data_IF_314708605512
#
_entry.id   IF_314708605512
#
_cell.length_a   1.000
_cell.length_b   1.000
_cell.length_c   1.000
_cell.angle_alpha   90.00
_cell.angle_beta   90.00
_cell.angle_gamma   90.00
#
_symmetry.space_group_name_H-M   'P 1'
#
loop_
_entity.id
_entity.type
_entity.pdbx_description
1 polymer ?
#
# COMPACT_ATOMS: atom_id res chain seq x y z
N UNK A 1 -17.50 12.97 19.63
CA UNK A 1 -16.37 14.08 19.82
C UNK A 1 -15.22 13.86 18.97
N UNK A 2 -15.66 14.68 17.57
CA UNK A 2 -14.66 14.77 16.60
C UNK A 2 -13.71 16.07 16.94
N UNK A 3 -12.16 15.68 16.77
CA UNK A 3 -11.38 16.78 16.81
C UNK A 3 -10.59 16.94 15.53
N UNK A 4 -10.14 18.07 15.05
CA UNK A 4 -9.53 18.31 14.04
C UNK A 4 -8.09 18.89 14.38
N UNK A 5 -7.19 17.42 14.32
CA UNK A 5 -5.49 17.88 14.49
C UNK A 5 -4.62 18.67 13.50
N UNK A 6 -5.23 18.54 12.27
CA UNK A 6 -4.44 19.04 11.54
C UNK A 6 -5.26 19.60 10.35
N UNK A 7 -5.13 20.56 9.73
CA UNK A 7 -5.70 21.36 8.50
C UNK A 7 -4.79 21.49 7.27
N UNK A 8 -4.96 20.74 6.26
CA UNK A 8 -3.85 21.37 4.95
C UNK A 8 -4.15 22.59 4.89
N UNK A 9 -5.66 23.32 4.63
CA UNK A 9 -5.77 24.78 4.07
C UNK A 9 -5.43 25.58 4.92
N UNK A 10 -5.25 25.21 6.06
CA UNK A 10 -4.82 26.31 7.05
C UNK A 10 -2.89 26.21 7.01
N UNK A 11 -2.57 25.24 6.98
CA UNK A 11 -1.07 24.83 6.90
C UNK A 11 -0.30 25.90 5.59
N UNK A 12 -1.53 25.26 4.49
CA UNK A 12 -1.34 25.97 2.92
C UNK A 12 -1.22 27.65 3.20
N UNK A 13 -1.90 28.38 4.06
CA UNK A 13 -2.05 29.71 4.04
C UNK A 13 -0.92 30.41 4.69
N UNK A 14 -0.64 29.81 6.13
CA UNK A 14 0.29 30.19 6.90
C UNK A 14 1.53 29.66 6.22
N UNK A 15 2.03 28.61 5.11
CA UNK A 15 2.91 28.53 4.57
C UNK A 15 3.41 29.74 3.38
N UNK A 16 2.31 30.54 3.17
CA UNK A 16 2.10 31.34 1.82
C UNK A 16 2.51 30.81 0.63
N UNK A 17 2.14 29.53 -0.11
CA UNK A 17 2.75 28.51 -0.91
C UNK A 17 1.54 29.16 -2.04
N UNK A 18 1.96 28.68 -3.41
CA UNK A 18 1.42 28.03 -4.45
C UNK A 18 0.86 26.99 -4.37
N UNK A 19 1.63 26.34 -4.33
CA UNK A 19 2.19 24.13 -4.38
C UNK A 19 2.06 24.28 -2.65
N UNK A 20 1.02 23.11 -2.95
CA UNK A 20 0.82 22.44 -1.89
C UNK A 20 0.45 20.57 -1.79
N UNK A 21 1.84 20.36 -2.26
CA UNK A 21 1.47 18.50 -1.91
C UNK A 21 1.55 18.17 -0.08
N UNK A 22 0.90 17.21 0.37
CA UNK A 22 1.26 16.15 1.01
C UNK A 22 2.28 14.89 0.81
N UNK A 23 3.01 14.66 1.52
CA UNK A 23 3.57 13.61 1.16
C UNK A 23 2.93 12.04 2.68
N UNK A 24 2.90 12.36 3.71
CA UNK A 24 2.80 11.60 4.52
C UNK A 24 2.22 12.16 5.90
N UNK A 25 1.57 11.37 6.33
CA UNK A 25 0.13 11.67 7.78
C UNK A 25 0.42 10.98 8.64
N UNK A 26 1.51 10.57 9.79
CA UNK A 26 1.40 9.80 10.38
C UNK A 26 1.33 9.81 11.91
N UNK A 27 0.56 9.49 12.85
CA UNK A 27 0.33 9.55 14.11
C UNK A 27 1.29 8.63 15.03
N UNK A 28 2.27 9.08 15.70
CA UNK A 28 2.89 8.26 16.98
C UNK A 28 1.30 7.22 17.49
N UNK A 29 2.71 6.43 18.24
CA UNK A 29 2.02 5.17 18.94
C UNK A 29 1.41 5.22 20.32
N UNK A 30 1.91 7.26 20.75
CA UNK A 30 0.88 7.00 22.01
C UNK A 30 0.22 8.36 21.86
N UNK A 31 -0.05 8.70 20.54
CA UNK A 31 -1.27 9.40 19.81
C UNK A 31 -0.40 11.46 20.54
N UNK A 32 0.44 11.11 20.98
CA UNK A 32 1.26 12.71 21.55
C UNK A 32 1.87 13.62 20.09
N UNK A 33 2.39 12.47 19.05
CA UNK A 33 2.78 13.37 17.97
C UNK A 33 2.05 12.92 16.71
N UNK A 34 1.91 14.23 15.73
CA UNK A 34 1.83 13.88 14.39
C UNK A 34 3.49 14.17 13.73
N UNK A 35 3.49 13.33 12.65
CA UNK A 35 4.62 13.33 11.45
C UNK A 35 4.43 13.46 10.16
N UNK A 36 4.23 14.90 9.87
CA UNK A 36 3.80 15.10 8.52
C UNK A 36 5.03 15.64 7.54
N UNK A 37 4.68 15.33 6.25
CA UNK A 37 5.54 15.84 5.34
C UNK A 37 5.03 16.68 4.35
N UNK A 38 5.40 17.60 3.62
CA UNK A 38 5.22 18.84 2.64
C UNK A 38 5.88 18.91 1.26
N UNK A 39 5.41 19.14 0.35
CA UNK A 39 6.01 20.15 -0.72
C UNK A 39 5.50 20.99 -1.07
N UNK A 40 5.99 22.36 -0.91
CA UNK A 40 5.36 23.55 -1.31
C UNK A 40 6.09 24.06 -2.33
N UNK A 41 7.18 23.41 -3.20
CA UNK A 41 7.63 24.18 -4.96
C UNK A 41 7.10 23.29 -5.98
N UNK A 42 6.10 21.49 -5.30
CA UNK A 42 6.21 21.21 -6.48
C UNK A 42 7.63 20.26 -6.69
N UNK A 43 8.08 20.37 -6.14
CA UNK A 43 9.62 19.34 -6.76
C UNK A 43 10.14 18.30 -6.15
N UNK A 44 9.12 17.48 -5.35
CA UNK A 44 9.28 16.03 -4.67
C UNK A 44 10.21 16.15 -4.22
N UNK A 45 10.95 17.18 -3.64
CA UNK A 45 11.76 17.02 -2.19
C UNK A 45 10.51 16.98 -1.16
N UNK A 46 10.41 16.80 -0.47
CA UNK A 46 9.47 16.51 0.92
C UNK A 46 10.47 17.26 1.91
N UNK A 47 9.34 18.36 3.10
CA UNK A 47 9.87 18.57 4.31
C UNK A 47 9.49 17.54 5.53
N UNK A 48 10.02 17.30 6.33
CA UNK A 48 8.90 16.83 6.98
C UNK A 48 8.92 17.84 8.70
N UNK A 49 7.99 17.84 8.99
CA UNK A 49 7.32 18.19 10.45
C UNK A 49 6.97 17.50 11.40
N UNK A 50 7.50 17.62 12.85
CA UNK A 50 6.45 17.24 13.60
C UNK A 50 5.93 17.97 14.99
N UNK A 51 4.78 18.01 14.90
CA UNK A 51 3.84 18.48 15.47
C UNK A 51 3.59 17.41 17.02
N UNK A 52 3.24 17.98 18.22
CA UNK A 52 2.77 17.60 19.25
C UNK A 52 0.86 18.31 19.29
N UNK A 53 0.42 17.16 19.35
CA UNK A 53 -0.81 17.37 19.60
C UNK A 53 -1.55 18.32 20.01
N UNK A 54 -1.05 17.52 21.12
CA UNK A 54 -2.18 18.96 22.53
C UNK A 54 -1.72 20.05 22.36
N UNK A 55 -0.35 20.86 21.86
CA UNK A 55 -0.55 21.93 21.57
C UNK A 55 -0.35 22.99 20.89
N UNK A 56 -0.40 21.74 19.39
CA UNK A 56 -0.87 21.94 17.77
C UNK A 56 0.73 23.17 17.51
N UNK A 57 2.02 22.65 18.11
CA UNK A 57 3.33 23.21 17.72
C UNK A 57 4.20 22.28 17.05
N UNK A 58 4.61 23.28 15.95
CA UNK A 58 5.75 22.15 15.16
C UNK A 58 6.97 21.91 16.85
N UNK A 59 7.96 20.82 16.95
CA UNK A 59 8.36 20.75 17.58
C UNK A 59 9.82 20.47 17.52
N UNK A 60 10.34 20.08 16.07
CA UNK A 60 11.57 19.76 16.10
C UNK A 60 12.19 20.69 14.53
N UNK A 61 12.77 21.27 14.34
CA UNK A 61 13.37 22.07 13.29
C UNK A 61 12.75 21.09 11.81
N UNK A 62 12.57 21.63 10.30
CA UNK A 62 12.45 21.19 9.32
C UNK A 62 13.20 20.00 9.32
N UNK A 63 12.96 18.87 9.04
CA UNK A 63 13.65 17.63 7.75
C UNK A 63 13.49 18.03 6.60
N UNK A 64 14.41 18.33 5.75
CA UNK A 64 14.34 18.75 4.13
C UNK A 64 15.20 17.81 3.42
N UNK A 65 14.88 17.19 2.10
CA UNK A 65 14.94 16.60 1.49
C UNK A 65 14.92 15.29 1.18
N UNK A 66 13.93 15.07 1.99
CA UNK A 66 13.40 13.53 2.04
C UNK A 66 12.17 13.08 0.83
N UNK A 67 12.17 11.89 1.16
CA UNK A 67 11.18 11.34 0.12
C UNK A 67 9.84 11.31 0.55
N UNK A 68 9.47 12.14 2.01
CA UNK A 68 8.17 12.19 2.56
C UNK A 68 8.35 11.00 3.23
N UNK A 69 8.12 9.70 3.60
CA UNK A 69 8.20 8.69 4.45
C UNK A 69 8.27 8.91 5.65
N UNK A 70 7.57 8.69 6.55
CA UNK A 70 7.69 8.69 8.32
C UNK A 70 6.84 7.46 8.87
N UNK A 71 8.64 7.16 9.29
CA UNK A 71 8.04 6.12 10.46
C UNK A 71 8.53 6.16 11.86
N UNK A 72 7.46 6.42 13.39
CA UNK A 72 7.94 6.87 13.85
C UNK A 72 8.90 5.30 14.76
N UNK A 73 9.76 4.95 15.87
CA UNK A 73 9.61 4.10 16.42
C UNK A 73 9.02 3.81 17.30
N UNK A 74 8.77 2.34 17.84
CA UNK A 74 7.58 1.95 18.58
C UNK A 74 7.45 2.80 19.94
N UNK A 75 8.72 3.14 20.57
CA UNK A 75 8.60 3.97 21.82
C UNK A 75 8.83 5.63 21.86
N UNK A 76 8.40 5.97 20.19
CA UNK A 76 7.75 7.56 19.64
C UNK A 76 9.17 8.34 20.05
N UNK A 77 10.35 7.82 20.27
CA UNK A 77 11.51 8.68 20.83
C UNK A 77 12.39 9.22 19.44
N UNK A 78 12.34 8.80 18.44
CA UNK A 78 12.79 8.75 17.42
C UNK A 78 11.65 8.44 16.19
N UNK A 79 12.03 9.06 14.80
CA UNK A 79 11.14 8.80 13.66
C UNK A 79 12.68 8.18 12.93
N UNK A 80 12.08 7.26 11.64
CA UNK A 80 12.82 7.07 10.21
C UNK A 80 12.54 7.62 9.73
N UNK A 81 13.19 8.18 8.46
CA UNK A 81 13.11 8.53 7.27
C UNK A 81 14.40 8.80 6.12
N UNK A 82 13.72 8.45 4.84
CA UNK A 82 14.64 8.59 3.64
C UNK A 82 15.07 9.75 2.94
N UNK A 83 16.35 10.11 3.10
CA UNK A 83 16.92 11.26 2.36
C UNK A 83 17.04 11.37 0.93
N UNK A 84 16.87 12.00 -0.18
CA UNK A 84 16.85 12.03 -1.20
C UNK A 84 18.59 12.72 -1.69
N UNK A 85 18.98 12.08 -2.60
CA UNK A 85 20.35 12.78 -3.37
C UNK A 85 19.57 14.05 -4.47
N UNK A 86 20.89 14.82 -5.43
CA UNK A 86 20.19 16.03 -6.23
C UNK A 86 19.45 14.91 -7.33
N UNK A 87 19.75 14.02 -7.56
CA UNK A 87 18.72 12.81 -8.40
C UNK A 87 17.57 12.21 -8.18
N UNK A 88 16.92 12.94 -7.05
CA UNK A 88 15.71 12.00 -6.15
C UNK A 88 15.87 11.38 -6.13
N UNK A 89 16.62 10.19 -5.69
CA UNK A 89 17.50 9.16 -5.31
C UNK A 89 17.60 8.74 -4.10
N UNK A 90 16.29 7.94 -3.50
CA UNK A 90 16.55 7.66 -1.46
C UNK A 90 17.60 6.68 -1.18
N UNK A 91 18.30 6.97 -0.95
CA UNK A 91 19.23 5.88 -1.02
C UNK A 91 19.89 5.79 0.94
N UNK A 92 19.36 6.70 1.64
CA UNK A 92 19.99 6.77 2.80
C UNK A 92 19.10 6.82 3.68
N UNK A 93 18.92 6.01 4.83
CA UNK A 93 18.11 5.93 5.85
C UNK A 93 18.24 6.73 7.21
N UNK A 94 17.87 7.36 7.82
CA UNK A 94 18.17 8.32 9.41
C UNK A 94 17.47 7.57 10.13
N UNK A 95 18.57 8.18 11.11
CA UNK A 95 17.07 8.00 12.80
C UNK A 95 17.33 9.75 13.01
N UNK A 96 15.98 10.07 13.05
CA UNK A 96 16.25 11.38 13.67
C UNK A 96 15.73 11.25 15.16
N UNK A 97 15.98 12.16 16.24
CA UNK A 97 15.51 12.01 17.79
C UNK A 97 14.59 13.02 17.90
N UNK A 98 13.27 12.62 18.20
CA UNK A 98 12.17 13.98 18.38
C UNK A 98 12.61 15.13 19.28
N UNK A 99 12.73 16.26 18.82
CA UNK A 99 13.01 17.45 19.19
C UNK A 99 14.29 17.50 19.50
N UNK A 100 15.61 17.27 18.72
CA UNK A 100 17.21 17.50 18.44
C UNK A 100 17.33 17.74 17.34
N UNK A 101 18.42 18.62 16.71
CA UNK A 101 18.58 19.25 15.68
C UNK A 101 19.25 18.04 14.86
N UNK A 102 18.44 18.49 13.26
CA UNK A 102 18.98 17.33 12.12
C UNK A 102 20.36 17.31 11.83
N UNK A 103 21.30 17.58 12.00
CA UNK A 103 22.73 17.45 12.27
C UNK A 103 23.17 16.89 13.45
N UNK A 104 22.16 15.68 14.05
CA UNK A 104 22.48 14.95 15.23
C UNK A 104 22.19 13.73 14.50
N UNK A 105 21.60 13.93 13.55
CA UNK A 105 20.79 12.42 13.12
C UNK A 105 21.49 11.30 12.31
N UNK A 106 21.51 10.27 12.89
CA UNK A 106 21.96 9.19 12.58
C UNK A 106 21.58 8.24 11.47
N UNK A 107 22.92 7.93 10.52
CA UNK A 107 22.98 6.91 9.43
C UNK A 107 22.72 5.32 9.83
N UNK A 108 21.76 5.45 9.49
CA UNK A 108 21.41 3.91 9.69
C UNK A 108 21.82 2.62 8.46
N UNK A 109 21.24 3.16 7.52
CA UNK A 109 21.54 2.80 6.33
C UNK A 109 21.77 3.30 4.68
N UNK A 110 22.94 2.69 4.26
CA UNK A 110 23.24 3.75 3.20
C UNK A 110 23.62 2.28 2.12
N UNK A 111 22.58 2.52 0.72
CA UNK A 111 22.62 1.78 -0.46
C UNK A 111 23.69 2.46 -1.19
N UNK A 112 24.60 1.55 -1.58
CA UNK A 112 25.78 2.19 -2.83
C UNK A 112 25.52 1.84 -4.29
N UNK A 113 24.55 1.19 -4.66
CA UNK A 113 23.78 1.26 -6.14
C UNK A 113 22.82 2.56 -6.26
N UNK A 114 23.50 3.09 -7.37
CA UNK A 114 22.58 4.10 -8.05
C UNK A 114 21.13 4.26 -8.66
N UNK A 115 20.72 2.71 -8.96
CA UNK A 115 20.46 2.34 -9.85
C UNK A 115 19.11 1.83 -8.56
N UNK A 116 19.14 1.59 -7.14
CA UNK A 116 18.67 0.85 -5.89
C UNK A 116 17.67 2.25 -4.97
N UNK A 117 16.75 2.23 -4.83
CA UNK A 117 16.18 3.14 -3.63
C UNK A 117 15.80 2.23 -2.69
N UNK A 118 15.75 3.12 -0.90
CA UNK A 118 15.50 2.48 -0.42
C UNK A 118 14.27 2.97 0.37
N UNK A 119 13.59 1.98 1.48
CA UNK A 119 12.54 2.21 2.42
C UNK A 119 12.87 1.68 3.67
N UNK A 120 12.26 2.46 4.65
CA UNK A 120 12.16 1.44 6.22
C UNK A 120 10.72 1.45 6.46
N UNK A 121 10.26 0.64 7.21
CA UNK A 121 9.16 0.06 7.72
C UNK A 121 9.29 -0.71 8.98
N UNK A 122 7.61 -0.93 10.33
CA UNK A 122 7.73 -1.72 10.90
C UNK A 122 7.38 -3.11 10.43
N UNK A 123 7.51 -4.21 11.44
CA UNK A 123 7.05 -5.38 10.96
C UNK A 123 5.50 -5.35 11.77
N UNK A 124 4.42 -6.68 10.82
CA UNK A 124 2.90 -6.37 11.25
C UNK A 124 3.22 -7.02 12.90
N UNK A 125 4.15 -7.33 13.34
CA UNK A 125 4.22 -7.55 15.07
C UNK A 125 4.95 -6.81 15.35
N UNK A 126 5.66 -5.89 15.27
CA UNK A 126 6.32 -4.78 15.85
C UNK A 126 7.79 -5.15 16.54
N UNK A 127 8.16 -6.24 16.18
CA UNK A 127 9.24 -7.02 16.31
C UNK A 127 10.35 -6.16 16.10
N UNK A 128 10.68 -5.97 14.67
CA UNK A 128 11.45 -5.93 13.55
C UNK A 128 11.18 -4.40 12.74
N UNK A 129 12.32 -3.59 12.59
CA UNK A 129 12.11 -2.81 11.49
C UNK A 129 13.14 -3.51 9.89
N UNK A 130 12.31 -3.63 8.75
CA UNK A 130 12.92 -3.56 7.73
C UNK A 130 13.10 -2.78 6.72
N UNK A 131 14.29 -2.80 6.30
CA UNK A 131 14.93 -2.09 5.13
C UNK A 131 14.87 -2.60 3.94
N UNK A 132 13.83 -2.42 2.91
CA UNK A 132 14.32 -2.43 1.41
C UNK A 132 14.88 -2.09 0.62
N UNK A 133 15.43 -2.68 0.00
CA UNK A 133 16.22 -1.96 -1.33
C UNK A 133 16.19 -2.71 -2.56
N UNK A 134 15.53 -1.74 -3.62
CA UNK A 134 14.84 -2.18 -5.02
C UNK A 134 15.06 -1.11 -5.97
N UNK A 135 14.91 -2.14 -6.98
CA UNK A 135 15.03 -1.16 -8.11
C UNK A 135 13.18 -1.83 -8.62
N UNK A 136 13.37 -1.68 -10.19
CA UNK A 136 11.95 -2.23 -10.89
C UNK A 136 11.85 -3.75 -10.69
N UNK A 137 13.19 -4.42 -10.96
CA UNK A 137 13.26 -6.03 -10.89
C UNK A 137 13.68 -6.69 -9.92
N UNK A 138 14.39 -6.11 -8.86
CA UNK A 138 15.45 -6.72 -8.39
C UNK A 138 15.25 -6.00 -6.83
N UNK A 139 15.55 -7.12 -5.81
CA UNK A 139 14.80 -6.39 -4.51
C UNK A 139 16.30 -7.33 -3.46
N UNK A 140 16.56 -6.26 -2.28
CA UNK A 140 17.16 -7.20 -1.07
C UNK A 140 16.67 -6.42 0.20
N UNK A 141 16.73 -7.11 1.28
CA UNK A 141 16.38 -6.45 2.64
C UNK A 141 17.00 -7.04 3.54
N UNK A 142 16.54 -6.20 4.05
CA UNK A 142 17.81 -6.46 5.53
C UNK A 142 16.80 -5.59 6.68
N UNK A 143 16.87 -6.24 8.12
CA UNK A 143 16.06 -5.88 9.24
C UNK A 143 17.05 -5.72 10.49
N UNK A 144 16.35 -5.26 11.29
CA UNK A 144 17.18 -5.09 13.12
C UNK A 144 16.06 -5.31 13.82
N UNK A 145 16.28 -5.57 14.85
CA UNK A 145 14.83 -5.72 16.06
C UNK A 145 14.87 -4.16 16.47
N UNK A 146 13.38 -4.11 17.07
CA UNK A 146 12.54 -2.66 17.22
C UNK A 146 13.65 -2.15 18.96
N UNK A 147 14.27 -3.78 19.91
CA UNK A 147 14.72 -3.46 21.16
C UNK A 147 16.28 -2.97 20.79
N UNK A 148 16.54 -2.74 19.66
CA UNK A 148 18.45 -2.10 19.48
C UNK A 148 18.19 -1.00 19.17
N UNK A 149 18.96 -0.69 20.65
CA UNK A 149 19.47 0.68 20.51
C UNK A 149 20.25 1.38 19.34
N UNK A 150 21.58 0.59 19.41
CA UNK A 150 22.17 1.03 18.21
C UNK A 150 22.07 0.21 16.84
N UNK A 151 21.00 0.41 15.99
CA UNK A 151 20.98 -0.18 14.66
C UNK A 151 21.71 -0.68 13.99
N UNK A 152 21.88 -1.97 13.64
CA UNK A 152 22.30 -2.80 13.00
C UNK A 152 21.99 -3.47 11.87
N UNK A 153 21.90 -3.41 10.91
CA UNK A 153 21.14 -3.73 9.93
C UNK A 153 21.45 -4.93 8.92
N UNK A 154 20.92 -6.50 9.25
CA UNK A 154 21.40 -7.59 8.75
C UNK A 154 20.78 -7.89 7.51
N UNK A 155 21.50 -8.09 6.63
CA UNK A 155 20.98 -9.04 5.62
C UNK A 155 20.19 -10.37 5.63
N UNK A 156 18.78 -10.26 4.95
CA UNK A 156 17.99 -11.37 4.49
C UNK A 156 18.28 -12.18 3.74
N UNK A 157 18.13 -11.92 2.70
CA UNK A 157 18.58 -12.36 1.01
C UNK A 157 19.50 -11.51 0.18
N UNK A 158 20.93 -12.19 0.11
CA UNK A 158 21.40 -11.34 -1.25
C UNK A 158 20.48 -10.95 -2.48
N UNK A 159 20.87 -10.30 -2.83
CA UNK A 159 20.03 -9.36 -4.31
C UNK A 159 20.33 -10.50 -5.57
N UNK A 160 19.23 -11.08 -6.20
CA UNK A 160 19.89 -11.72 -7.21
C UNK A 160 18.71 -11.02 -8.86
N UNK A 161 19.77 -10.99 -9.50
CA UNK A 161 18.70 -9.94 -10.63
C UNK A 161 17.56 -10.81 -11.44
N UNK A 162 16.62 -9.86 -11.28
CA UNK A 162 15.22 -10.46 -11.39
C UNK A 162 14.63 -10.80 -10.64
N UNK A 163 15.08 -10.67 -9.30
CA UNK A 163 14.18 -11.15 -8.06
C UNK A 163 13.63 -10.67 -7.80
N UNK A 164 12.43 -10.79 -7.26
CA UNK A 164 11.34 -9.37 -6.60
C UNK A 164 11.33 -10.39 -4.88
N UNK A 165 11.78 -10.00 -3.73
CA UNK A 165 10.84 -10.76 -2.66
C UNK A 165 11.30 -9.31 -1.18
N UNK A 166 10.04 -9.56 -0.52
CA UNK A 166 10.02 -8.81 0.49
C UNK A 166 9.53 -9.45 1.90
N UNK A 167 9.99 -10.02 2.80
CA UNK A 167 9.79 -10.66 4.16
C UNK A 167 8.93 -9.64 4.96
N UNK A 168 8.12 -10.27 5.69
CA UNK A 168 7.49 -9.81 6.73
C UNK A 168 7.22 -11.06 7.84
N UNK A 169 6.54 -9.84 9.07
CA UNK A 169 7.06 -10.94 10.63
C UNK A 169 5.75 -10.73 11.10
N UNK A 170 5.33 -12.65 11.47
CA UNK A 170 4.08 -12.18 12.45
C UNK A 170 4.14 -13.92 12.88
N UNK A 171 3.29 -13.80 14.06
CA UNK A 171 3.60 -15.26 14.87
C UNK A 171 4.98 -15.53 15.19
N UNK A 172 5.56 -15.12 15.19
CA UNK A 172 7.26 -15.40 15.55
C UNK A 172 7.53 -16.31 14.21
N UNK A 173 7.21 -16.01 12.77
CA UNK A 173 7.20 -16.60 11.75
C UNK A 173 7.27 -15.72 10.89
N UNK A 174 7.74 -15.63 9.89
CA UNK A 174 8.96 -15.04 8.25
C UNK A 174 8.22 -15.47 7.50
N UNK A 175 7.39 -14.32 6.42
CA UNK A 175 6.79 -15.09 5.55
C UNK A 175 7.65 -13.98 4.17
N UNK A 176 8.08 -14.90 3.18
CA UNK A 176 8.67 -13.98 1.91
C UNK A 176 8.00 -14.09 0.78
N UNK A 177 7.28 -13.40 0.55
CA UNK A 177 6.57 -13.17 -0.84
C UNK A 177 7.35 -12.71 -1.89
N UNK A 178 7.79 -13.64 -3.13
CA UNK A 178 8.87 -13.92 -3.84
C UNK A 178 8.49 -14.26 -5.32
N UNK A 179 9.09 -14.10 -6.10
CA UNK A 179 9.30 -14.48 -7.61
C UNK A 179 9.90 -15.42 -7.70
N UNK A 180 11.08 -15.74 -7.26
CA UNK A 180 11.95 -16.61 -7.10
C UNK A 180 11.49 -18.35 -7.61
N UNK A 181 11.78 -18.65 -8.78
CA UNK A 181 10.97 -19.79 -9.08
C UNK A 181 9.44 -19.93 -8.88
N UNK A 182 9.11 -18.68 -9.64
CA UNK A 182 7.58 -18.30 -9.65
C UNK A 182 7.30 -17.21 -10.21
N UNK A 183 6.79 -17.29 -11.35
CA UNK A 183 6.72 -16.01 -12.16
C UNK A 183 5.80 -14.91 -11.91
N UNK A 184 4.31 -15.35 -11.26
CA UNK A 184 3.87 -14.53 -10.80
C UNK A 184 3.39 -14.60 -9.37
N UNK A 185 4.99 -14.73 -8.65
CA UNK A 185 5.06 -14.78 -6.85
C UNK A 185 4.66 -16.13 -6.56
N UNK A 186 5.06 -16.21 -5.15
CA UNK A 186 4.08 -17.15 -4.36
C UNK A 186 5.02 -16.58 -2.61
N UNK A 187 4.39 -17.34 -1.71
CA UNK A 187 4.92 -16.98 -0.38
C UNK A 187 5.76 -18.06 0.11
N UNK A 188 6.73 -17.92 0.47
CA UNK A 188 7.84 -19.02 1.27
C UNK A 188 7.89 -18.77 3.49
N UNK A 189 7.57 -18.64 3.89
CA UNK A 189 7.83 -19.66 4.86
C UNK A 189 8.84 -19.96 6.07
N UNK A 190 9.16 -19.28 6.95
CA UNK A 190 10.33 -19.72 7.61
C UNK A 190 10.45 -19.57 9.18
N UNK A 191 10.80 -19.85 10.41
CA UNK A 191 11.13 -19.49 11.89
C UNK A 191 12.03 -18.92 11.94
N UNK A 192 12.87 -18.80 11.24
CA UNK A 192 14.05 -18.35 11.62
C UNK A 192 15.18 -17.06 10.19
N UNK A 193 15.03 -16.26 10.49
CA UNK A 193 15.83 -15.61 9.55
C UNK A 193 17.57 -15.52 9.45
N UNK A 194 17.98 -16.04 10.44
CA UNK A 194 19.29 -16.51 10.92
C UNK A 194 19.75 -18.02 10.29
N UNK A 195 18.97 -19.15 10.08
CA UNK A 195 18.75 -20.33 9.61
C UNK A 195 17.16 -20.49 8.75
N UNK A 196 17.79 -19.83 7.51
CA UNK A 196 17.06 -19.33 6.17
C UNK A 196 16.79 -21.28 5.57
N UNK A 197 15.29 -21.78 6.61
CA UNK A 197 15.13 -23.00 6.04
C UNK A 197 13.68 -22.74 5.07
N UNK A 198 13.51 -21.97 3.90
CA UNK A 198 12.22 -21.52 3.87
C UNK A 198 11.55 -22.44 2.97
N UNK A 199 10.28 -23.06 2.88
CA UNK A 199 9.31 -23.77 2.94
C UNK A 199 8.27 -23.05 2.09
N UNK A 200 7.83 -23.54 0.97
CA UNK A 200 6.41 -23.04 0.38
C UNK A 200 5.20 -22.97 1.03
N UNK A 201 4.53 -22.02 1.33
CA UNK A 201 3.47 -21.74 2.39
C UNK A 201 1.96 -21.40 1.20
N UNK A 202 2.32 -20.59 0.09
CA UNK A 202 1.60 -20.95 -0.80
C UNK A 202 1.98 -20.56 -1.82
N UNK A 203 1.78 -21.76 -2.68
CA UNK A 203 1.95 -22.41 -3.85
C UNK A 203 1.67 -21.25 -5.29
N UNK A 204 2.82 -21.52 -5.68
CA UNK A 204 2.56 -20.51 -7.36
C UNK A 204 1.53 -21.01 -8.05
N UNK A 205 0.45 -20.40 -8.98
CA UNK A 205 -0.25 -20.57 -9.39
C UNK A 205 -0.17 -20.08 -10.94
N UNK A 206 -0.32 -20.70 -11.97
CA UNK A 206 -0.21 -20.29 -13.53
C UNK A 206 -1.41 -19.18 -13.82
N UNK A 207 -1.03 -18.39 -14.68
CA UNK A 207 -1.84 -16.82 -14.72
C UNK A 207 -2.34 -16.14 -13.49
N UNK A 208 -1.95 -16.53 -12.24
CA UNK A 208 -2.26 -15.85 -10.70
C UNK A 208 -1.31 -14.71 -10.18
N UNK A 209 -1.46 -13.83 -10.55
CA UNK A 209 -0.48 -12.71 -9.90
C UNK A 209 -0.60 -13.38 -7.68
N UNK A 210 -0.05 -13.76 -7.30
CA UNK A 210 0.21 -13.83 -5.96
C UNK A 210 0.30 -12.22 -5.00
N UNK A 211 -0.48 -12.12 -4.61
CA UNK A 211 0.08 -11.13 -4.14
C UNK A 211 0.31 -10.76 -2.52
N UNK A 212 0.77 -10.30 -1.48
CA UNK A 212 2.07 -9.88 -0.20
C UNK A 212 0.42 -10.34 0.38
N UNK A 213 0.83 -10.76 2.15
CA UNK A 213 0.16 -11.08 3.19
C UNK A 213 -0.08 -9.95 3.74
N UNK A 214 -1.39 -10.01 4.27
CA UNK A 214 -1.76 -8.47 5.69
C UNK A 214 -2.36 -9.44 6.64
N UNK A 215 -1.59 -9.13 7.84
CA UNK A 215 -1.62 -10.22 9.08
C UNK A 215 -2.50 -9.39 10.35
N UNK A 216 -3.22 -10.51 10.68
CA UNK A 216 -4.12 -9.57 12.13
C UNK A 216 -4.05 -11.18 12.80
N UNK A 217 -4.85 -11.03 14.33
CA UNK A 217 -4.46 -11.62 15.35
C UNK A 217 -4.94 -13.61 14.37
N UNK A 218 -5.84 -13.67 14.31
CA UNK A 218 -6.65 -15.04 14.03
C UNK A 218 -6.50 -14.87 11.85
N UNK A 219 -5.90 -14.04 11.20
CA UNK A 219 -6.43 -14.06 10.31
C UNK A 219 -5.13 -14.11 8.98
N UNK A 220 -4.81 -14.64 7.76
CA UNK A 220 -3.47 -14.10 6.86
C UNK A 220 -4.85 -13.54 5.83
N UNK A 221 -4.50 -12.60 5.44
CA UNK A 221 -5.30 -11.92 3.79
C UNK A 221 -4.36 -11.75 2.90
N UNK A 222 -4.69 -12.30 1.91
CA UNK A 222 -3.95 -11.92 0.62
C UNK A 222 -5.04 -11.55 -0.31
N UNK A 223 -4.36 -10.99 -1.53
CA UNK A 223 -4.82 -10.57 -2.84
C UNK A 223 -4.19 -11.82 -3.91
N UNK A 224 -5.25 -12.02 -4.89
CA UNK A 224 -4.68 -12.67 -6.13
C UNK A 224 -5.40 -12.06 -7.07
N UNK A 225 -4.14 -11.90 -8.44
CA UNK A 225 -5.29 -11.00 -9.51
C UNK A 225 -5.13 -12.20 -10.63
N UNK A 226 -5.93 -12.60 -11.24
CA UNK A 226 -6.10 -13.23 -12.48
C UNK A 226 -7.08 -12.50 -13.56
N UNK A 227 -6.79 -12.77 -14.47
CA UNK A 227 -7.69 -12.27 -15.69
C UNK A 227 -7.96 -10.64 -15.94
N UNK A 228 -6.85 -9.98 -14.95
CA UNK A 228 -6.81 -8.68 -14.49
C UNK A 228 -7.90 -8.43 -13.84
N UNK A 229 -8.57 -9.15 -12.91
CA UNK A 229 -9.33 -8.76 -12.03
C UNK A 229 -9.16 -9.74 -10.28
N UNK A 230 -9.15 -8.71 -9.19
CA UNK A 230 -8.62 -8.66 -8.38
C UNK A 230 -9.23 -9.58 -7.18
N UNK A 231 -8.84 -10.67 -6.49
CA UNK A 231 -9.88 -11.25 -5.20
C UNK A 231 -8.72 -11.02 -4.02
N UNK A 232 -9.53 -11.43 -3.11
CA UNK A 232 -9.39 -11.56 -1.54
C UNK A 232 -9.57 -12.81 -1.09
N UNK A 233 -8.23 -13.21 -0.78
CA UNK A 233 -8.68 -14.64 0.47
C UNK A 233 -8.66 -14.08 1.51
N UNK A 234 -9.16 -15.16 2.69
CA UNK A 234 -8.87 -15.19 3.97
C UNK A 234 -8.84 -16.13 4.46
N UNK A 235 -7.64 -16.33 5.16
CA UNK A 235 -7.61 -17.80 6.03
C UNK A 235 -7.60 -17.86 7.57
N UNK A 236 -8.05 -18.51 8.10
CA UNK A 236 -8.04 -18.47 9.55
C UNK A 236 -7.36 -19.09 10.08
N UNK A 237 -6.09 -18.95 10.78
CA UNK A 237 -4.57 -19.65 11.30
C UNK A 237 -4.94 -20.65 12.15
N UNK A 238 -6.00 -21.08 13.00
CA UNK A 238 -6.29 -21.83 13.76
C UNK A 238 -7.06 -22.57 12.97
N UNK A 239 -8.17 -22.66 12.56
CA UNK A 239 -8.96 -23.86 11.65
C UNK A 239 -8.24 -24.03 10.46
N UNK A 240 -7.41 -23.59 9.59
CA UNK A 240 -6.73 -23.66 8.56
C UNK A 240 -7.52 -23.43 7.19
N UNK A 241 -9.07 -23.05 7.59
CA UNK A 241 -9.87 -22.98 6.71
C UNK A 241 -9.16 -21.63 5.87
N UNK A 242 -9.75 -21.46 4.25
CA UNK A 242 -9.26 -21.01 3.53
C UNK A 242 -10.34 -20.34 2.83
N UNK A 243 -10.83 -18.81 2.80
CA UNK A 243 -12.25 -18.96 1.65
C UNK A 243 -12.11 -16.91 0.75
N UNK A 244 -12.49 -17.62 -0.52
CA UNK A 244 -12.77 -16.31 -1.06
C UNK A 244 -13.56 -15.33 -0.88
N UNK A 245 -12.96 -13.64 -0.46
CA UNK A 245 -14.07 -12.88 -0.07
C UNK A 245 -14.88 -12.00 -0.69
N UNK A 246 -16.16 -12.90 -0.67
CA UNK A 246 -17.11 -11.87 -1.77
C UNK A 246 -17.64 -10.95 -1.52
N UNK A 247 -17.80 -9.92 -1.83
CA UNK A 247 -18.22 -8.50 -1.04
C UNK A 247 -19.41 -7.97 -1.81
N UNK A 248 -19.80 -8.38 -3.36
CA UNK A 248 -20.66 -7.91 -3.97
C UNK A 248 -20.98 -8.77 -5.12
N UNK A 249 -22.30 -8.96 -5.92
CA UNK A 249 -22.65 -10.14 -6.48
C UNK A 249 -22.32 -9.86 -8.00
N UNK A 250 -21.77 -8.34 -7.99
CA UNK A 250 -20.79 -7.69 -9.06
C UNK A 250 -19.89 -8.63 -9.32
N UNK A 251 -19.56 -9.36 -10.39
CA UNK A 251 -18.37 -10.64 -10.59
C UNK A 251 -17.27 -9.40 -11.17
N UNK A 252 -17.54 -7.85 -12.04
CA UNK A 252 -16.72 -7.16 -12.42
C UNK A 252 -16.69 -6.12 -11.87
N UNK A 253 -15.13 -6.16 -10.46
CA UNK A 253 -15.54 -5.10 -9.25
C UNK A 253 -13.57 -4.99 -9.01
N UNK A 254 -13.75 -3.81 -7.94
CA UNK A 254 -12.71 -4.13 -7.50
C UNK A 254 -12.61 -3.83 -5.80
N UNK A 255 -12.36 -5.04 -5.52
CA UNK A 255 -11.89 -5.57 -4.02
C UNK A 255 -10.83 -4.59 -3.64
N UNK A 256 -11.11 -3.95 -1.98
CA UNK A 256 -10.06 -3.48 -1.40
C UNK A 256 -9.96 -4.14 -0.04
N UNK A 257 -8.67 -4.22 0.95
CA UNK A 257 -8.78 -4.43 2.29
C UNK A 257 -7.91 -3.26 3.11
N UNK A 258 -8.63 -3.34 4.16
CA UNK A 258 -7.20 -2.10 4.65
C UNK A 258 -7.32 -2.31 6.16
N UNK A 259 -6.51 -1.96 7.02
CA UNK A 259 -6.83 -2.17 8.39
C UNK A 259 -7.89 -1.03 8.90
N UNK A 260 -8.40 -1.24 10.15
CA UNK A 260 -9.10 -0.13 10.75
C UNK A 260 -8.12 0.46 11.97
N UNK A 261 -7.36 -0.03 12.04
CA UNK A 261 -6.33 0.85 13.04
C UNK A 261 -4.81 0.01 13.57
N UNK A 262 -3.99 0.41 13.94
CA UNK A 262 -2.73 -0.10 14.03
C UNK A 262 -2.74 -1.35 14.81
N UNK A 263 -3.33 -1.17 16.08
CA UNK A 263 -3.57 -2.37 16.46
C UNK A 263 -3.93 -3.68 15.77
N UNK A 264 -3.48 -4.76 15.14
CA UNK A 264 -3.43 -6.35 14.72
C UNK A 264 -4.22 -6.79 15.80
N UNK A 265 -4.69 -7.01 16.53
CA UNK A 265 -5.49 -7.91 17.45
C UNK A 265 -7.01 -7.53 17.40
N UNK A 266 -7.37 -7.87 16.02
CA UNK A 266 -8.72 -7.64 15.40
C UNK A 266 -9.65 -7.96 14.67
N UNK A 267 -10.74 -8.55 14.70
CA UNK A 267 -11.14 -9.23 13.66
C UNK A 267 -11.79 -8.35 12.41
N UNK A 268 -12.14 -6.81 12.55
CA UNK A 268 -12.28 -5.62 12.26
C UNK A 268 -11.27 -5.34 10.64
N UNK A 269 -11.65 -5.23 9.49
CA UNK A 269 -10.98 -5.06 8.66
C UNK A 269 -12.24 -3.50 7.69
N UNK A 270 -11.13 -3.02 7.36
CA UNK A 270 -12.35 -2.10 6.36
C UNK A 270 -12.27 -2.71 4.89
N UNK A 271 -13.17 -3.11 4.04
CA UNK A 271 -13.62 -3.48 3.10
C UNK A 271 -14.14 -2.29 1.97
N UNK A 272 -13.03 -2.08 1.02
CA UNK A 272 -12.88 -0.97 -0.26
C UNK A 272 -13.98 -1.94 -1.26
N UNK A 273 -14.75 -0.96 -2.22
CA UNK A 273 -15.38 -1.68 -2.82
C UNK A 273 -15.84 -0.26 -3.69
N UNK A 274 -15.60 -1.00 -5.40
CA UNK A 274 -16.21 -0.59 -6.50
C UNK A 274 -15.89 -1.27 -7.94
N UNK A 275 -16.96 -0.82 -9.08
CA UNK A 275 -16.92 -1.48 -10.25
C UNK A 275 -17.18 0.04 -11.30
N UNK A 276 -16.62 -0.58 -12.70
CA UNK A 276 -17.34 0.35 -13.83
C UNK A 276 -18.74 1.19 -13.44
N UNK A 277 -19.33 0.84 -13.10
CA UNK A 277 -20.99 1.08 -12.34
C UNK A 277 -21.34 1.75 -10.97
N UNK A 278 -20.71 1.07 -9.85
CA UNK A 278 -20.92 1.63 -8.90
C UNK A 278 -19.82 2.46 -8.19
N UNK A 279 -20.01 3.79 -7.52
CA UNK A 279 -19.43 4.19 -6.75
C UNK A 279 -18.70 3.48 -5.64
N UNK A 280 -17.59 4.11 -4.89
CA UNK A 280 -16.49 3.53 -3.89
C UNK A 280 -17.41 4.08 -2.99
N UNK A 281 -17.21 2.41 -2.08
CA UNK A 281 -17.77 2.22 -1.01
C UNK A 281 -16.73 1.55 0.00
N UNK A 282 -17.19 1.89 1.17
CA UNK A 282 -15.79 1.47 2.59
C UNK A 282 -17.03 0.99 3.25
N UNK A 283 -17.04 -0.41 3.67
CA UNK A 283 -17.26 -1.16 4.65
C UNK A 283 -16.50 -1.44 5.91
N UNK A 284 -17.06 -1.23 6.80
CA UNK A 284 -16.18 -2.03 8.32
C UNK A 284 -17.19 -3.54 8.12
N UNK A 285 -16.30 -4.35 8.33
CA UNK A 285 -16.39 -5.66 7.97
C UNK A 285 -15.77 -6.32 9.25
N UNK A 286 -16.72 -8.19 9.71
CA UNK A 286 -15.73 -8.68 10.63
C UNK A 286 -15.65 -9.70 9.92
N UNK A 287 -14.75 -10.20 10.12
CA UNK A 287 -14.14 -11.57 9.31
C UNK A 287 -14.45 -12.82 9.97
N UNK A 288 -14.81 -12.88 11.57
CA UNK A 288 -15.57 -13.76 12.28
C UNK A 288 -16.78 -13.86 12.31
N UNK A 289 -17.96 -12.59 12.51
CA UNK A 289 -19.44 -12.77 12.32
C UNK A 289 -19.94 -12.87 10.82
N UNK A 290 -18.65 -12.05 9.87
CA UNK A 290 -18.91 -11.75 8.33
C UNK A 290 -19.78 -11.03 8.54
N UNK A 291 -20.46 -9.48 9.44
CA UNK A 291 -21.16 -8.62 9.30
C UNK A 291 -20.64 -7.66 8.79
N UNK A 292 -20.99 -6.86 7.55
CA UNK A 292 -20.96 -6.12 7.26
C UNK A 292 -21.82 -4.12 7.32
N UNK A 293 -21.14 -3.31 7.53
CA UNK A 293 -21.77 -2.03 7.86
C UNK A 293 -21.23 -1.27 6.50
N UNK A 294 -21.84 -0.46 5.75
CA UNK A 294 -21.13 0.68 5.05
C UNK A 294 -20.95 1.80 6.18
N UNK A 295 -20.16 2.02 5.43
CA UNK A 295 -19.13 3.45 6.55
C UNK A 295 -18.96 4.72 6.17
N UNK A 296 -18.73 4.50 4.33
CA UNK A 296 -18.60 5.75 3.13
C UNK A 296 -19.25 5.23 1.89
N UNK A 297 -19.28 5.83 1.25
CA UNK A 297 -19.70 5.83 -0.22
C UNK A 297 -19.45 7.02 -0.81
N UNK A 298 -18.86 7.07 -1.89
CA UNK A 298 -18.47 8.40 -2.55
C UNK A 298 -19.85 9.17 -3.43
N UNK A 299 -20.13 10.09 -2.56
CA UNK A 299 -21.13 11.41 -3.78
C UNK A 299 -20.60 11.36 -5.00
N UNK A 300 -21.81 11.22 -5.74
CA UNK A 300 -22.17 12.28 -6.90
C UNK A 300 -22.93 12.88 -6.93
N UNK A 301 -22.71 14.22 -6.64
CA UNK A 301 -23.10 15.53 -6.48
C UNK A 301 -24.35 15.64 -7.83
N UNK A 302 -24.18 15.71 -9.31
CA UNK A 302 -24.63 15.69 -10.05
C UNK A 302 -25.58 14.34 -10.24
N UNK A 303 -25.95 13.50 -9.15
CA UNK A 303 -26.56 12.39 -9.38
C UNK A 303 -26.13 11.05 -10.09
N UNK A 304 -26.03 9.51 -9.44
CA UNK A 304 -25.79 8.59 -10.30
C UNK A 304 -26.88 7.38 -9.64
N UNK A 305 -27.09 6.42 -10.96
CA UNK A 305 -28.10 4.92 -10.75
C UNK A 305 -26.97 4.36 -11.45
N UNK A 306 -26.49 3.02 -10.55
CA UNK A 306 -26.19 2.27 -11.35
C UNK A 306 -26.79 1.02 -12.30
N UNK A 307 -27.76 1.17 -12.05
CA UNK A 307 -28.69 0.41 -12.70
C UNK A 307 -29.17 1.10 -14.10
N UNK A 308 -28.69 2.23 -14.60
CA UNK A 308 -28.52 2.81 -16.05
C UNK A 308 -27.55 2.38 -16.37
N UNK A 309 -26.32 1.54 -16.03
CA UNK A 309 -25.24 0.86 -16.90
C UNK A 309 -24.79 -0.77 -16.86
N UNK A 310 -24.61 -1.00 -17.88
CA UNK A 310 -24.01 -2.11 -18.57
C UNK A 310 -22.90 -2.70 -18.27
N UNK A 311 -22.24 -3.46 -17.64
CA UNK A 311 -20.79 -3.95 -17.98
C UNK A 311 -20.75 -4.91 -18.10
N UNK A 312 -20.07 -5.36 -18.96
CA UNK A 312 -19.67 -6.58 -19.32
C UNK A 312 -18.28 -6.81 -20.00
N UNK A 313 -17.75 -7.99 -19.44
CA UNK A 313 -16.54 -8.05 -20.08
C UNK A 313 -16.20 -9.20 -21.47
N UNK A 314 -15.46 -9.03 -22.21
CA UNK A 314 -14.86 -9.63 -23.25
C UNK A 314 -13.59 -10.17 -23.30
N UNK A 315 -12.91 -11.12 -24.16
CA UNK A 315 -11.43 -11.50 -24.76
C UNK A 315 -11.80 -11.35 -25.72
N UNK A 316 -10.36 -10.57 -26.49
CA UNK A 316 -9.96 -10.93 -27.73
C UNK A 316 -8.88 -11.25 -27.95
N UNK A 317 -8.21 -11.83 -29.27
CA UNK A 317 -7.42 -12.50 -29.47
C UNK A 317 -6.32 -11.30 -30.04
N UNK A 318 -5.13 -11.24 -29.07
CA UNK A 318 -4.13 -10.22 -30.03
C UNK A 318 -3.23 -10.81 -30.98
N UNK A 319 -2.36 -9.96 -31.26
CA UNK A 319 -1.78 -10.23 -32.42
C UNK A 319 -0.18 -12.04 -32.02
N UNK A 320 -0.02 -11.60 -31.06
CA UNK A 320 0.79 -13.15 -29.98
C UNK A 320 -0.60 -13.75 -30.27
N UNK A 321 -1.39 -14.40 -30.62
CA UNK A 321 -2.57 -15.24 -29.82
C UNK A 321 -3.07 -15.11 -28.63
N UNK A 322 -2.96 -14.00 -27.88
CA UNK A 322 -3.29 -14.22 -26.65
C UNK A 322 -4.48 -13.49 -26.02
N UNK A 323 -5.41 -13.74 -25.40
CA UNK A 323 -6.65 -13.49 -25.12
C UNK A 323 -6.46 -12.56 -23.77
N UNK A 324 -6.99 -11.27 -24.46
CA UNK A 324 -7.12 -10.19 -23.87
C UNK A 324 -8.40 -9.80 -22.80
N UNK A 325 -8.33 -9.41 -22.03
CA UNK A 325 -9.42 -9.07 -21.53
C UNK A 325 -9.91 -7.32 -21.75
N UNK A 326 -11.09 -7.18 -21.74
CA UNK A 326 -12.02 -6.16 -21.97
C UNK A 326 -12.79 -5.91 -20.99
N UNK A 327 -12.90 -5.07 -20.58
CA UNK A 327 -13.90 -4.37 -19.72
C UNK A 327 -14.90 -3.39 -20.63
N UNK A 328 -16.44 -3.73 -20.75
CA UNK A 328 -16.96 -2.73 -21.61
C UNK A 328 -17.89 -2.13 -20.94
N UNK A 329 -18.56 -1.02 -20.42
CA UNK A 329 -19.28 0.32 -19.57
C UNK A 329 -19.44 1.00 -20.54
N UNK A 330 -20.99 0.74 -20.65
CA UNK A 330 -22.12 1.83 -21.47
C UNK A 330 -23.22 1.68 -21.08
N UNK A 331 -24.13 2.85 -20.94
CA UNK A 331 -25.54 3.33 -20.24
C UNK A 331 -26.57 2.42 -21.35
N UNK A 332 -27.36 1.82 -20.71
CA UNK A 332 -28.47 0.89 -20.94
C UNK A 332 -29.42 1.32 -22.23
N UNK A 333 -29.45 2.15 -22.95
CA UNK A 333 -30.51 2.76 -24.14
C UNK A 333 -28.95 3.26 -24.95
N UNK A 334 -27.88 2.78 -24.74
CA UNK A 334 -26.62 2.84 -25.95
C UNK A 334 -27.05 1.78 -27.06
N UNK A 335 -26.97 2.05 -28.49
CA UNK A 335 -27.90 1.77 -29.12
C UNK A 335 -26.36 0.30 -29.65
N UNK A 336 -26.60 -0.76 -29.98
CA UNK A 336 -25.25 -1.56 -30.40
C UNK A 336 -25.48 -2.06 -31.42
N UNK A 337 -25.58 -1.27 -32.35
CA UNK A 337 -25.44 -0.80 -33.83
C UNK A 337 -24.58 -0.38 -34.89
N UNK A 338 -23.28 -0.01 -33.88
CA UNK A 338 -21.98 0.38 -34.68
C UNK A 338 -22.09 2.21 -34.76
N UNK A 339 -23.24 2.50 -34.47
CA UNK A 339 -22.94 4.55 -34.32
C UNK A 339 -22.85 4.66 -33.24
N UNK A 340 -22.59 4.19 -31.89
CA UNK A 340 -21.95 4.47 -30.92
C UNK A 340 -20.91 5.03 -30.69
N UNK A 341 -19.99 6.43 -30.21
CA UNK A 341 -18.61 6.59 -30.21
C UNK A 341 -18.45 5.70 -29.06
N UNK A 342 -17.22 5.38 -29.10
CA UNK A 342 -16.10 4.43 -28.43
C UNK A 342 -14.74 4.94 -28.02
N UNK A 343 -14.85 5.08 -26.42
CA UNK A 343 -13.40 5.52 -26.22
C UNK A 343 -12.76 3.62 -25.82
N UNK A 344 -11.47 3.66 -26.31
CA UNK A 344 -10.85 2.68 -25.62
C UNK A 344 -9.77 3.30 -24.28
N UNK A 345 -9.43 3.19 -23.82
CA UNK A 345 -8.62 3.15 -22.50
C UNK A 345 -7.96 1.99 -22.41
N UNK A 346 -6.15 2.29 -22.23
CA UNK A 346 -5.48 1.26 -21.74
C UNK A 346 -4.02 1.72 -21.08
N UNK A 347 -3.39 0.85 -20.71
CA UNK A 347 -2.17 1.01 -20.06
C UNK A 347 -1.87 -0.78 -19.83
N UNK A 348 -0.38 -0.70 -19.61
CA UNK A 348 -0.30 -2.05 -19.63
C UNK A 348 1.56 -2.02 -19.47
N UNK A 349 2.29 -1.31 -18.81
CA UNK A 349 3.68 -0.74 -18.93
C UNK A 349 3.68 -0.96 -17.54
N UNK A 350 5.27 -1.92 -17.25
CA UNK A 350 5.77 -2.22 -15.65
C UNK A 350 4.77 -3.18 -15.14
N UNK A 351 4.09 -3.76 -15.77
CA UNK A 351 3.46 -4.91 -15.34
C UNK A 351 1.67 -4.37 -14.98
N UNK A 352 1.93 -3.25 -14.97
CA UNK A 352 0.42 -2.92 -14.49
C UNK A 352 -0.69 -3.19 -15.17
N UNK A 353 -1.37 -3.60 -14.73
CA UNK A 353 -3.08 -3.75 -15.35
C UNK A 353 -4.22 -2.71 -15.07
N UNK A 354 -5.07 -2.48 -15.98
CA UNK A 354 -6.37 -1.87 -15.99
C UNK A 354 -7.44 -2.42 -14.80
N UNK A 355 -7.54 -1.83 -13.70
CA UNK A 355 -8.16 -2.19 -12.73
C UNK A 355 -10.12 -1.49 -13.02
N UNK A 356 -11.03 -2.54 -13.41
CA UNK A 356 -12.65 -2.13 -13.52
C UNK A 356 -12.75 -1.08 -12.55
N UNK A 357 -12.43 -0.23 -12.30
CA UNK A 357 -13.38 0.47 -10.81
C UNK A 357 -13.96 2.17 -11.49
N UNK A 358 -14.87 2.26 -10.43
CA UNK A 358 -15.49 3.41 -10.33
C UNK A 358 -14.60 4.81 -10.90
N UNK A 359 -15.49 5.81 -12.18
CA UNK A 359 -15.00 6.90 -12.16
C UNK A 359 -16.25 7.60 -12.61
N UNK A 360 -16.32 9.30 -12.30
CA UNK A 360 -17.21 9.72 -12.27
C UNK A 360 -17.10 10.48 -13.69
N UNK A 361 -15.59 10.87 -14.12
CA UNK A 361 -15.10 11.49 -15.13
C UNK A 361 -15.27 10.56 -16.26
N UNK A 362 -15.05 8.99 -16.51
CA UNK A 362 -15.38 8.51 -17.07
C UNK A 362 -17.18 8.15 -17.59
N UNK A 363 -17.74 8.23 -16.55
CA UNK A 363 -19.04 7.92 -16.49
C UNK A 363 -19.31 9.20 -17.15
N UNK A 364 -18.87 10.29 -17.05
CA UNK A 364 -19.73 11.72 -18.07
C UNK A 364 -19.60 11.66 -19.62
N UNK A 365 -18.43 10.60 -20.09
CA UNK A 365 -18.74 10.41 -21.44
C UNK A 365 -19.57 8.98 -22.13
N UNK A 366 -20.09 8.93 -21.01
CA UNK A 366 -21.06 7.75 -21.52
C UNK A 366 -22.48 8.18 -21.37
#
# INVERSE_FOLDING_TARGET
>A
ITEEIWNGDEEKKILDTEYFGVGDLEVSNNDKYLGYSLDIKGSEYYTIYIRDIQTKKNITKEITETSGSITFSLDDKYIFYTKLDENHRGRKIYRHEIGNFTNEDELIFEEKSEAFTVSIGLSSDEKYYFINSSDHNTSEQYYFKVEEENPNPKLIIKREKGVLYSVSSWNNKFYNHTNKNAEDFKIDITDSLEVQNWKTFIEPKDEVLIGGCTFLKDWIIRSETSNALDKIFIKNVTTKKEEELIISDEKICVPGISLTQKDRNTNNVYLGYSSPKTPSRVYLYNLSTKSKKLVKEQEIPSGHNSNDYIVERIEYESHDGRLVPLTITRHKKTKIDGTANLLLYGYGSYGSSMSPNFSSTRISLI
#
